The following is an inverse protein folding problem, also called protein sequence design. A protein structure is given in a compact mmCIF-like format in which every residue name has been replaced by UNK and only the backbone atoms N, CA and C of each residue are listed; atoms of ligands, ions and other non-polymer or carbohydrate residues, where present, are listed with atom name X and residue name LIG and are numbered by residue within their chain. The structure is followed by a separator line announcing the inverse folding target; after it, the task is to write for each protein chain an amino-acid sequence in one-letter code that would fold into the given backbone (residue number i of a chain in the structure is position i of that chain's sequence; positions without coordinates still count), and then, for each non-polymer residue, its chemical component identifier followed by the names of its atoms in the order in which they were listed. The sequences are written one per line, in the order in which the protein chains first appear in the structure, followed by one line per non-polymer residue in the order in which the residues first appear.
data_IF_607564522404
#
_entry.id   IF_607564522404
#
_cell.length_a   1.000
_cell.length_b   1.000
_cell.length_c   1.000
_cell.angle_alpha   90.00
_cell.angle_beta   90.00
_cell.angle_gamma   90.00
#
_symmetry.space_group_name_H-M   'P 1'
#
loop_
_entity.id
_entity.type
_entity.pdbx_description
1 polymer ?
#
# COMPACT_ATOMS: atom_id res chain seq x y z
N UNK A 1 -3.78 3.87 10.28
CA UNK A 1 -5.20 4.11 10.44
C UNK A 1 -6.26 3.14 9.23
N UNK A 2 -6.94 2.65 9.93
CA UNK A 2 -7.46 1.54 9.01
C UNK A 2 -9.57 2.58 8.55
N UNK A 3 -9.80 2.48 7.44
CA UNK A 3 -11.26 3.06 7.20
C UNK A 3 -11.55 1.93 5.66
N UNK A 4 -12.98 2.27 6.49
CA UNK A 4 -14.16 1.20 5.17
C UNK A 4 -15.07 2.21 5.03
N UNK A 5 -15.36 2.54 4.09
CA UNK A 5 -16.65 3.13 3.29
C UNK A 5 -17.13 2.92 2.31
N UNK A 6 -18.64 3.01 2.23
CA UNK A 6 -19.55 1.86 1.22
C UNK A 6 -19.12 2.72 -0.31
N UNK A 7 -18.70 2.94 -1.67
CA UNK A 7 -18.97 3.80 -2.62
C UNK A 7 -20.09 3.48 -3.49
N UNK A 8 -21.09 2.88 -3.29
CA UNK A 8 -22.21 2.63 -3.73
C UNK A 8 -23.34 2.05 -2.63
N UNK A 9 -24.96 2.59 -2.79
CA UNK A 9 -25.63 2.29 -2.16
C UNK A 9 -26.60 0.53 -2.77
N UNK A 10 -27.13 0.06 -1.86
CA UNK A 10 -28.05 -1.30 -2.11
C UNK A 10 -27.28 -2.27 -1.24
N UNK A 11 -27.42 -3.38 -1.81
CA UNK A 11 -27.11 -4.89 -0.62
C UNK A 11 -25.45 -5.54 -1.02
N UNK A 12 -25.84 -4.79 -2.77
CA UNK A 12 -24.05 -5.25 -3.16
C UNK A 12 -23.41 -4.40 -3.11
N UNK A 13 -23.34 -3.46 -2.37
CA UNK A 13 -22.59 -2.02 -2.41
C UNK A 13 -20.72 -2.66 -2.42
N UNK A 14 -20.44 -1.82 -3.16
CA UNK A 14 -18.65 -1.57 -2.96
C UNK A 14 -18.28 -0.97 -1.61
N UNK A 15 -17.54 -1.97 -1.20
CA UNK A 15 -16.80 -1.34 -0.07
C UNK A 15 -15.45 -1.23 -0.09
N UNK A 16 -15.09 -0.04 -0.27
CA UNK A 16 -13.39 1.01 -0.27
C UNK A 16 -12.94 0.49 0.96
N UNK A 17 -11.94 -0.10 1.71
CA UNK A 17 -10.92 -0.16 2.71
C UNK A 17 -9.54 0.65 1.89
N UNK A 18 -9.30 1.69 2.90
CA UNK A 18 -8.20 2.43 2.78
C UNK A 18 -7.36 2.16 4.17
N UNK A 19 -5.91 1.79 4.18
CA UNK A 19 -4.71 1.14 4.72
C UNK A 19 -3.73 2.55 4.83
N UNK A 20 -3.15 2.81 6.22
CA UNK A 20 -2.46 3.74 6.18
C UNK A 20 -1.45 3.32 6.90
N UNK A 21 0.26 3.00 6.89
CA UNK A 21 0.66 2.20 7.78
C UNK A 21 2.22 3.19 7.59
N UNK A 22 2.45 3.21 8.63
CA UNK A 22 3.67 4.09 9.27
C UNK A 22 5.32 2.86 9.11
N UNK A 23 5.91 3.26 8.11
CA UNK A 23 7.17 2.17 8.25
C UNK A 23 8.57 3.27 8.35
N UNK A 24 9.35 2.95 8.69
CA UNK A 24 11.02 3.55 9.01
C UNK A 24 10.20 4.96 8.57
N UNK A 25 9.78 5.58 9.36
CA UNK A 25 9.33 7.49 9.27
C UNK A 25 8.71 8.06 8.05
N UNK A 26 7.90 6.67 7.77
CA UNK A 26 7.37 6.96 6.05
C UNK A 26 6.06 6.53 6.09
N UNK A 27 5.14 7.40 5.54
CA UNK A 27 3.77 6.69 5.87
C UNK A 27 3.36 6.57 4.28
N UNK A 28 2.81 5.23 4.46
CA UNK A 28 2.00 4.38 3.21
C UNK A 28 0.77 4.42 3.11
N UNK A 29 0.46 4.62 2.18
CA UNK A 29 -1.58 4.27 1.91
C UNK A 29 -1.52 3.76 0.93
N UNK A 30 -2.42 2.06 0.89
CA UNK A 30 -2.67 1.52 0.32
C UNK A 30 -4.70 1.52 0.06
N UNK A 31 -5.17 1.31 -0.76
CA UNK A 31 -6.85 0.85 -0.90
C UNK A 31 -7.08 -0.10 -1.60
N UNK A 32 -8.11 -0.84 -1.64
CA UNK A 32 -8.77 -1.48 -2.63
C UNK A 32 -10.51 -1.49 -2.82
N UNK A 33 -11.14 -1.61 -3.29
CA UNK A 33 -12.70 -1.79 -3.50
C UNK A 33 -13.37 -3.02 -3.81
N UNK A 34 -13.73 -3.87 -3.21
CA UNK A 34 -14.39 -4.89 -3.67
C UNK A 34 -16.52 -5.08 -2.66
N UNK A 35 -16.51 -5.75 -3.39
CA UNK A 35 -18.29 -6.21 -2.39
C UNK A 35 -17.95 -6.97 -1.52
N UNK A 36 -16.65 -7.48 -0.82
CA UNK A 36 -16.00 -8.27 -0.29
C UNK A 36 -15.05 -7.34 0.79
N UNK A 37 -15.49 -6.72 1.96
CA UNK A 37 -14.80 -5.39 2.97
C UNK A 37 -13.73 -6.37 3.84
N UNK A 38 -13.46 -7.93 3.75
CA UNK A 38 -12.47 -8.59 4.20
C UNK A 38 -11.32 -8.57 3.06
N UNK A 39 -11.65 -9.32 1.99
CA UNK A 39 -11.42 -9.16 0.53
C UNK A 39 -10.47 -7.52 0.79
N UNK A 40 -11.01 -6.77 0.41
CA UNK A 40 -10.62 -5.74 0.22
C UNK A 40 -9.72 -4.81 1.12
N UNK A 41 -10.18 -5.24 2.78
CA UNK A 41 -8.82 -4.85 3.35
C UNK A 41 -7.77 -5.69 3.33
N UNK A 42 -7.38 -6.74 2.86
CA UNK A 42 -6.65 -7.81 2.75
C UNK A 42 -5.55 -7.17 1.59
N UNK A 43 -6.76 -6.43 0.36
CA UNK A 43 -5.50 -6.14 -0.85
C UNK A 43 -5.22 -4.94 -0.41
N UNK A 44 -5.95 -4.03 0.33
CA UNK A 44 -5.03 -2.45 0.70
C UNK A 44 -3.85 -2.67 1.17
N UNK A 45 -3.85 -3.81 2.10
CA UNK A 45 -2.44 -4.10 2.64
C UNK A 45 -1.51 -5.00 2.21
N UNK A 46 -1.97 -5.81 1.04
CA UNK A 46 -1.25 -6.40 0.33
C UNK A 46 -0.20 -4.74 -0.79
N UNK A 47 -0.80 -4.02 -1.24
CA UNK A 47 -0.77 -3.06 -1.77
C UNK A 47 0.33 -2.05 -1.09
N UNK A 48 0.09 -1.49 0.14
CA UNK A 48 1.06 -1.05 1.13
C UNK A 48 1.97 -2.00 0.80
N UNK A 49 2.27 -3.31 1.40
CA UNK A 49 3.56 -3.88 1.70
C UNK A 49 4.25 -3.74 0.22
N UNK A 50 3.62 -4.55 -0.78
CA UNK A 50 4.21 -4.11 -2.17
C UNK A 50 5.05 -2.55 -2.84
N UNK A 51 3.88 -1.71 -1.71
CA UNK A 51 4.53 -0.48 -2.24
C UNK A 51 6.34 0.17 -1.04
N UNK A 52 6.11 -0.26 0.14
CA UNK A 52 7.43 -0.43 0.85
C UNK A 52 8.36 -1.42 0.32
N UNK A 53 8.29 -2.60 -0.02
CA UNK A 53 8.99 -3.39 -1.04
C UNK A 53 9.94 -2.58 -1.98
N UNK A 54 9.12 -2.17 -2.80
CA UNK A 54 9.24 -1.07 -3.58
C UNK A 54 10.15 0.12 -3.33
N UNK A 55 9.80 0.46 -2.42
CA UNK A 55 10.62 1.78 -2.22
C UNK A 55 11.81 1.68 -1.43
N UNK A 56 11.95 0.40 -0.74
CA UNK A 56 13.20 -0.17 -0.52
C UNK A 56 14.71 -0.67 -1.55
N UNK A 57 13.65 -1.42 -2.51
CA UNK A 57 14.88 -1.31 -3.69
C UNK A 57 15.16 -0.54 -4.28
N UNK A 58 14.78 0.48 -4.38
CA UNK A 58 14.72 1.70 -4.72
C UNK A 58 16.14 1.94 -4.24
N UNK A 59 16.21 2.25 -2.86
CA UNK A 59 17.52 2.76 -1.87
C UNK A 59 18.34 2.07 -2.32
N UNK A 60 18.80 0.62 -2.75
CA UNK A 60 18.99 -0.40 -2.48
C UNK A 60 19.86 -0.26 -3.78
N UNK A 61 19.29 -0.52 -4.54
CA UNK A 61 19.68 0.32 -6.13
C UNK A 61 20.17 1.41 -6.59
N UNK A 62 20.26 2.77 -5.45
CA UNK A 62 20.94 4.04 -5.53
C UNK A 62 22.42 3.51 -4.50
N UNK A 63 22.13 2.72 -3.51
CA UNK A 63 23.61 2.88 -2.66
C UNK A 63 24.60 1.68 -3.29
N UNK A 64 24.12 0.59 -4.16
CA UNK A 64 25.12 0.18 -4.80
C UNK A 64 25.52 0.74 -6.06
N UNK A 65 24.87 1.69 -7.07
CA UNK A 65 25.55 2.42 -7.83
C UNK A 65 26.44 3.63 -7.51
N UNK A 66 26.12 3.93 -6.30
CA UNK A 66 27.27 5.28 -5.78
C UNK A 66 28.72 4.30 -5.53
N UNK A 67 28.08 3.13 -4.42
CA UNK A 67 29.23 2.35 -4.16
C UNK A 67 30.30 2.08 -5.67
N UNK A 68 29.41 1.72 -6.66
CA UNK A 68 30.47 1.29 -7.75
C UNK A 68 30.71 2.25 -8.99
N UNK A 69 30.93 3.84 -8.59
CA UNK A 69 30.76 4.61 -9.64
C UNK A 69 32.56 4.91 -9.02
N UNK A 70 33.43 4.90 -9.67
CA UNK A 70 35.33 5.13 -9.45
C UNK A 70 35.22 6.58 -9.68
N UNK A 71 36.53 6.94 -9.13
CA UNK A 71 36.88 8.19 -8.32
C UNK A 71 37.50 8.83 -9.45
#
# INVERSE_FOLDING_TARGET
KFEVHAVSEGEDAQGEARVYVEYNHKTYRGASVSTNIVESGTRAFLEVINRIELAQAGTRSREARSAAAPA
#
